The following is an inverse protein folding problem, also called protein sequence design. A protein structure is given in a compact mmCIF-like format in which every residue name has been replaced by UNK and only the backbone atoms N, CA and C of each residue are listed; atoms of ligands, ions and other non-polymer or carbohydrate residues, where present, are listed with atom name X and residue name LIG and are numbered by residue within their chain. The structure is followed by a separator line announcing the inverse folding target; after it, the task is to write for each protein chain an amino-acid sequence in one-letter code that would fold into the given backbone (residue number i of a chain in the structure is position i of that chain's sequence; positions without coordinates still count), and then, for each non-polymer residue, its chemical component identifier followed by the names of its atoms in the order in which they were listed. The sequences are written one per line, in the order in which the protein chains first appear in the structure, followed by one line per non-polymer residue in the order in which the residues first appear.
data_IF_825962810256
#
_entry.id   IF_825962810256
#
_cell.length_a   1.000
_cell.length_b   1.000
_cell.length_c   1.000
_cell.angle_alpha   90.00
_cell.angle_beta   90.00
_cell.angle_gamma   90.00
#
_symmetry.space_group_name_H-M   'P 1'
#
loop_
_entity.id
_entity.type
_entity.pdbx_description
1 polymer ?
#
# COMPACT_ATOMS: atom_id res chain seq x y z
N UNK A 1 -18.55 1.70 -12.22
CA UNK A 1 -20.26 0.50 -11.68
C UNK A 1 -19.68 -0.88 -11.37
N UNK A 2 -19.15 -1.53 -11.33
CA UNK A 2 -18.67 -3.10 -11.15
C UNK A 2 -18.01 -3.49 -10.79
N UNK A 3 -17.08 -3.47 -9.16
CA UNK A 3 -16.87 -3.94 -8.38
C UNK A 3 -18.14 -4.80 -7.44
N UNK A 4 -19.21 -3.95 -7.38
CA UNK A 4 -20.08 -4.45 -6.56
C UNK A 4 -21.88 -5.36 -6.65
N UNK A 5 -21.70 -5.67 -8.50
CA UNK A 5 -22.52 -6.74 -8.81
C UNK A 5 -21.96 -7.88 -9.47
N UNK A 6 -21.07 -8.71 -8.85
CA UNK A 6 -20.61 -9.70 -9.57
C UNK A 6 -20.10 -10.93 -8.75
N UNK A 7 -20.20 -10.57 -7.56
CA UNK A 7 -19.16 -11.73 -6.40
C UNK A 7 -20.06 -12.91 -6.00
N UNK A 8 -20.59 -13.45 -6.63
CA UNK A 8 -21.66 -14.48 -6.43
C UNK A 8 -20.65 -15.44 -5.50
N UNK A 9 -21.36 -15.84 -4.21
CA UNK A 9 -20.81 -16.68 -3.40
C UNK A 9 -21.46 -17.94 -3.64
N UNK A 10 -20.57 -18.94 -4.32
CA UNK A 10 -20.16 -20.64 -4.12
C UNK A 10 -20.83 -20.84 -2.59
N UNK A 11 -22.24 -20.68 -2.76
CA UNK A 11 -22.46 -21.65 -1.23
C UNK A 11 -22.00 -23.30 -0.56
N UNK A 12 -21.08 -23.53 -0.49
CA UNK A 12 -20.73 -25.09 -0.09
C UNK A 12 -21.97 -25.87 0.64
N UNK A 13 -22.33 -26.66 0.38
CA UNK A 13 -23.31 -26.98 0.69
C UNK A 13 -23.25 -27.90 2.71
N UNK A 14 -23.93 -27.29 3.56
CA UNK A 14 -23.71 -28.11 5.38
C UNK A 14 -24.72 -29.14 5.53
N UNK A 15 -24.11 -30.43 4.42
CA UNK A 15 -24.42 -31.82 4.93
C UNK A 15 -23.76 -33.09 4.50
N UNK A 16 -22.59 -33.01 5.66
CA UNK A 16 -22.45 -34.43 6.11
C UNK A 16 -21.41 -34.71 7.23
N UNK A 17 -22.74 -35.37 8.00
CA UNK A 17 -22.27 -35.69 9.67
C UNK A 17 -22.09 -37.19 9.13
N UNK A 18 -20.74 -37.29 9.61
CA UNK A 18 -20.18 -38.36 10.32
C UNK A 18 -19.41 -37.99 11.32
N UNK A 19 -19.52 -38.70 12.64
CA UNK A 19 -18.92 -38.99 14.18
C UNK A 19 -17.61 -39.59 13.82
N UNK A 20 -16.62 -39.29 13.97
CA UNK A 20 -15.45 -39.91 14.67
C UNK A 20 -14.38 -39.17 15.61
N UNK A 21 -14.32 -39.38 16.50
CA UNK A 21 -13.22 -38.45 17.69
C UNK A 21 -12.06 -38.97 16.82
N UNK A 22 -11.34 -38.45 16.12
CA UNK A 22 -9.84 -38.19 16.05
C UNK A 22 -9.55 -37.24 16.25
N UNK A 23 -8.49 -37.04 17.43
CA UNK A 23 -7.87 -35.62 17.61
C UNK A 23 -7.30 -34.47 16.12
N UNK A 24 -9.03 -34.11 15.66
CA UNK A 24 -8.27 -33.16 15.02
C UNK A 24 -7.37 -31.72 15.16
N UNK A 25 -6.66 -32.50 13.94
CA UNK A 25 -5.10 -30.97 14.35
C UNK A 25 -6.06 -29.93 13.46
N UNK A 26 -6.42 -28.56 13.90
CA UNK A 26 -6.75 -27.50 13.62
C UNK A 26 -6.67 -27.46 11.88
N UNK A 27 -7.84 -27.19 11.59
CA UNK A 27 -7.13 -26.97 9.60
C UNK A 27 -6.76 -25.97 9.65
N UNK A 28 -5.69 -25.57 8.83
CA UNK A 28 -5.19 -24.49 8.77
C UNK A 28 -5.88 -23.36 7.91
N UNK A 29 -6.28 -22.33 8.10
CA UNK A 29 -6.68 -20.99 7.71
C UNK A 29 -6.12 -20.38 7.16
N UNK A 30 -6.54 -20.22 5.50
CA UNK A 30 -5.46 -19.52 4.43
C UNK A 30 -6.82 -18.30 3.70
N UNK A 31 -6.41 -17.19 3.97
CA UNK A 31 -7.12 -16.05 3.76
C UNK A 31 -7.54 -16.05 2.09
N UNK A 32 -8.36 -15.95 2.07
CA UNK A 32 -9.37 -15.77 0.49
C UNK A 32 -8.49 -14.25 -0.24
N UNK A 33 -7.59 -14.55 -1.27
CA UNK A 33 -7.23 -13.46 -2.48
C UNK A 33 -8.93 -13.16 -3.87
N UNK A 34 -9.20 -12.09 -3.41
CA UNK A 34 -9.89 -11.50 -4.62
C UNK A 34 -9.14 -10.96 -5.41
N UNK A 35 -9.74 -10.84 -6.77
CA UNK A 35 -9.04 -10.35 -7.58
C UNK A 35 -9.84 -9.17 -8.41
N UNK A 36 -9.58 -7.95 -9.08
CA UNK A 36 -10.01 -6.88 -9.41
C UNK A 36 -9.10 -5.92 -10.35
N UNK A 37 -9.74 -4.84 -11.20
CA UNK A 37 -9.35 -4.22 -12.26
C UNK A 37 -9.63 -2.73 -12.31
N UNK A 38 -8.72 -1.75 -11.93
CA UNK A 38 -8.71 -0.42 -12.27
C UNK A 38 -8.67 0.02 -13.19
N UNK A 39 -9.80 0.55 -13.97
CA UNK A 39 -9.41 1.26 -15.70
C UNK A 39 -10.14 -0.14 -16.43
N UNK A 40 -11.43 -0.94 -15.78
CA UNK A 40 -11.55 -1.66 -16.97
C UNK A 40 -11.41 -1.30 -18.26
N UNK A 41 -11.34 -2.09 -19.56
CA UNK A 41 -11.62 -1.44 -20.72
C UNK A 41 -10.52 -0.31 -21.25
N UNK A 42 -9.67 0.37 -20.38
CA UNK A 42 -8.99 1.58 -20.21
C UNK A 42 -7.42 0.84 -20.75
N UNK A 43 -6.86 2.02 -21.19
CA UNK A 43 -5.16 1.53 -21.35
C UNK A 43 -4.46 1.21 -20.25
N UNK A 44 -4.80 1.61 -19.00
CA UNK A 44 -4.06 1.68 -17.68
C UNK A 44 -5.02 0.69 -16.90
N UNK A 45 -5.28 -0.82 -17.63
CA UNK A 45 -6.02 -1.60 -16.54
C UNK A 45 -4.99 -2.16 -15.65
N UNK A 46 -5.50 -1.84 -14.52
CA UNK A 46 -4.33 -2.25 -13.31
C UNK A 46 -4.74 -2.67 -12.00
N UNK A 47 -4.09 -4.30 -11.86
CA UNK A 47 -5.03 -5.25 -11.12
C UNK A 47 -4.83 -4.60 -9.43
N UNK A 48 -5.93 -4.85 -8.84
CA UNK A 48 -6.13 -5.08 -7.20
C UNK A 48 -6.34 -6.20 -6.66
N UNK A 49 -5.97 -6.12 -5.66
CA UNK A 49 -5.58 -7.61 -4.84
C UNK A 49 -6.69 -7.66 -3.59
N UNK A 50 -7.61 -8.15 -3.27
CA UNK A 50 -7.91 -7.80 -1.50
C UNK A 50 -7.59 -9.72 -1.14
N UNK A 51 -7.32 -9.06 -0.07
CA UNK A 51 -6.46 -10.35 0.82
C UNK A 51 -7.06 -10.64 2.26
N UNK A 52 -8.46 -11.49 2.08
CA UNK A 52 -9.38 -11.25 3.33
C UNK A 52 -9.18 -12.41 4.40
N UNK A 53 -9.15 -11.89 5.58
CA UNK A 53 -9.27 -12.97 6.85
C UNK A 53 -10.69 -12.86 6.84
N UNK A 54 -10.47 -14.08 8.48
CA UNK A 54 -11.86 -14.26 8.91
C UNK A 54 -12.88 -13.07 9.41
N UNK A 55 -11.72 -11.81 9.72
CA UNK A 55 -12.56 -10.60 9.91
C UNK A 55 -12.02 -9.59 8.75
N UNK A 56 -12.93 -9.01 8.36
CA UNK A 56 -12.57 -8.09 7.09
C UNK A 56 -12.15 -6.80 7.61
N UNK A 57 -12.23 -6.48 9.25
CA UNK A 57 -11.38 -5.04 9.91
C UNK A 57 -10.36 -5.82 10.81
N UNK A 58 -9.15 -5.01 11.27
CA UNK A 58 -9.11 -3.90 10.31
C UNK A 58 -8.76 -3.85 8.88
N UNK A 59 -8.77 -3.05 8.13
CA UNK A 59 -8.70 -2.53 6.43
C UNK A 59 -7.60 -1.76 6.05
N UNK A 60 -6.81 -1.97 5.48
CA UNK A 60 -5.14 -1.15 5.05
C UNK A 60 -5.22 -1.54 3.77
N UNK A 61 -5.61 -0.60 2.89
CA UNK A 61 -4.71 -0.08 1.66
C UNK A 61 -3.39 0.37 1.04
N UNK A 62 -2.72 -0.74 0.89
CA UNK A 62 -1.20 -0.63 -0.23
C UNK A 62 -0.84 -0.37 -1.42
N UNK A 63 -0.32 0.21 -1.96
CA UNK A 63 -0.05 0.33 -3.40
C UNK A 63 1.41 1.07 -3.23
N UNK A 64 1.44 0.95 -4.68
CA UNK A 64 3.51 0.89 -5.06
C UNK A 64 3.60 1.22 -6.25
N UNK A 65 4.52 1.36 -7.36
CA UNK A 65 4.58 2.31 -8.87
C UNK A 65 3.49 2.95 -9.03
N UNK A 66 3.41 4.38 -8.15
CA UNK A 66 2.49 5.38 -8.79
C UNK A 66 4.07 6.10 -9.33
N UNK A 67 4.55 6.07 -8.96
CA UNK A 67 6.14 6.14 -10.01
C UNK A 67 6.76 4.74 -10.65
N UNK A 68 6.73 4.86 -12.04
CA UNK A 68 7.42 3.35 -12.40
C UNK A 68 8.59 3.36 -12.79
N UNK A 69 9.26 4.24 -12.42
CA UNK A 69 11.03 3.79 -12.09
C UNK A 69 11.27 3.53 -10.68
N UNK A 70 10.60 3.77 -9.79
CA UNK A 70 10.14 3.34 -8.36
C UNK A 70 10.26 1.38 -7.62
N UNK A 71 10.67 0.96 -8.33
CA UNK A 71 11.03 -0.33 -8.65
C UNK A 71 10.79 -0.96 -7.24
N UNK A 72 11.51 -1.07 -6.40
CA UNK A 72 11.32 -1.30 -4.80
C UNK A 72 9.98 -1.33 -4.41
N UNK A 73 9.03 -0.70 -4.75
CA UNK A 73 7.57 -0.40 -4.30
C UNK A 73 6.51 -1.34 -4.80
N UNK A 74 6.74 -1.84 -6.15
CA UNK A 74 6.17 -2.78 -6.78
C UNK A 74 6.24 -4.37 -5.99
N UNK A 75 7.68 -4.54 -6.09
CA UNK A 75 8.58 -5.63 -5.76
C UNK A 75 7.94 -6.18 -4.59
N UNK A 76 8.38 -5.05 -3.41
CA UNK A 76 7.19 -5.33 -2.31
C UNK A 76 5.92 -6.15 -2.16
N UNK A 77 5.37 -4.86 -2.93
CA UNK A 77 3.60 -5.78 -3.10
C UNK A 77 3.55 -7.06 -3.63
N UNK A 78 4.30 -7.05 -4.75
CA UNK A 78 4.12 -8.59 -5.30
C UNK A 78 4.83 -9.61 -4.71
N UNK A 79 6.19 -9.72 -3.51
CA UNK A 79 6.55 -10.54 -2.74
C UNK A 79 5.05 -10.57 -1.67
N UNK A 80 5.24 -9.46 -1.06
CA UNK A 80 3.30 -9.44 0.37
C UNK A 80 2.68 -10.21 -0.31
N UNK A 81 1.93 -10.36 -1.45
CA UNK A 81 0.96 -10.88 -2.31
C UNK A 81 1.24 -12.53 -1.93
N UNK A 82 2.17 -12.87 -2.66
CA UNK A 82 2.49 -14.51 -3.03
C UNK A 82 2.91 -14.89 -1.83
N UNK A 83 3.27 -14.24 -0.37
CA UNK A 83 3.73 -14.87 1.36
C UNK A 83 2.74 -14.80 1.72
N UNK A 84 2.18 -13.36 2.14
CA UNK A 84 1.12 -13.42 3.49
C UNK A 84 -0.49 -14.27 3.38
N UNK A 85 -0.59 -14.55 4.52
CA UNK A 85 -1.27 -15.69 5.08
C UNK A 85 -2.51 -14.13 6.47
N UNK A 86 -3.10 -13.47 5.47
CA UNK A 86 -4.02 -12.72 6.68
C UNK A 86 -5.13 -13.87 7.43
N UNK A 87 -5.09 -13.76 8.67
CA UNK A 87 -5.79 -14.27 9.44
C UNK A 87 -7.01 -13.44 10.33
N UNK A 88 -7.23 -12.05 10.63
CA UNK A 88 -7.57 -11.07 10.55
C UNK A 88 -7.65 -9.79 10.15
N UNK A 89 -8.67 -9.21 9.07
CA UNK A 89 -8.34 -7.93 8.83
C UNK A 89 -8.68 -8.31 6.70
N UNK A 90 -8.16 -7.04 6.21
CA UNK A 90 -8.27 -6.97 5.03
C UNK A 90 -6.76 -6.38 4.37
N UNK A 91 -6.37 -6.84 3.68
CA UNK A 91 -4.98 -6.29 2.81
C UNK A 91 -5.69 -6.15 1.28
N UNK A 92 -6.26 -4.71 0.78
CA UNK A 92 -5.95 -4.32 -0.74
C UNK A 92 -4.86 -3.83 -0.97
N UNK A 93 -4.13 -4.53 -2.05
CA UNK A 93 -2.87 -3.90 -2.90
C UNK A 93 -3.13 -3.62 -4.08
N UNK A 94 -2.17 -2.39 -4.48
CA UNK A 94 -2.00 -2.22 -6.09
C UNK A 94 -0.66 -2.42 -6.46
N UNK A 95 -0.40 -3.59 -7.12
CA UNK A 95 1.52 -3.35 -7.02
C UNK A 95 1.69 -2.42 -7.82
N UNK A 96 0.75 -2.35 -9.06
CA UNK A 96 1.72 -1.30 -10.20
C UNK A 96 0.31 0.00 -10.50
N UNK A 97 0.47 0.89 -9.47
CA UNK A 97 -0.30 1.86 -9.82
C UNK A 97 -1.14 2.46 -10.88
N UNK A 98 0.37 3.16 -11.35
CA UNK A 98 0.52 3.24 -13.37
C UNK A 98 1.38 2.39 -13.59
N UNK A 99 0.33 1.79 -14.00
CA UNK A 99 1.03 0.37 -14.72
C UNK A 99 1.75 1.03 -16.16
N UNK A 100 1.44 1.49 -17.03
CA UNK A 100 1.67 1.87 -18.38
C UNK A 100 3.29 2.71 -17.54
N UNK A 101 3.56 2.99 -16.70
CA UNK A 101 5.19 3.87 -16.10
C UNK A 101 5.39 2.87 -15.58
N UNK A 102 5.21 1.77 -15.11
CA UNK A 102 5.96 0.54 -14.53
C UNK A 102 6.53 -0.27 -15.78
N UNK A 103 5.73 -0.43 -16.75
CA UNK A 103 6.17 -1.25 -18.08
C UNK A 103 7.26 -0.55 -18.39
N UNK A 104 6.90 1.00 -18.38
CA UNK A 104 8.37 1.33 -19.47
C UNK A 104 9.40 1.89 -18.65
N UNK A 105 9.34 1.68 -17.25
CA UNK A 105 10.41 2.01 -15.84
C UNK A 105 10.96 3.46 -16.11
N UNK A 106 9.69 4.31 -16.15
CA UNK A 106 9.25 5.80 -16.53
C UNK A 106 8.86 6.62 -15.25
N UNK A 107 9.18 7.18 -14.52
CA UNK A 107 8.54 8.02 -13.28
C UNK A 107 7.04 8.43 -13.87
N UNK A 108 6.57 8.61 -14.95
CA UNK A 108 5.17 9.08 -15.61
C UNK A 108 5.36 8.67 -17.29
N UNK A 109 3.99 8.90 -17.81
CA UNK A 109 4.17 8.54 -19.06
C UNK A 109 3.39 10.49 -19.19
N UNK A 110 2.37 11.10 -19.51
CA UNK A 110 1.93 11.97 -19.35
C UNK A 110 1.93 13.37 -18.59
N UNK A 111 1.76 12.82 -17.25
CA UNK A 111 2.29 13.59 -16.38
C UNK A 111 2.57 12.81 -14.83
N UNK A 112 2.88 13.44 -13.67
CA UNK A 112 2.81 12.62 -12.52
C UNK A 112 1.91 12.34 -11.87
N UNK A 113 1.40 11.39 -11.74
CA UNK A 113 0.04 10.85 -10.98
C UNK A 113 -0.34 11.39 -9.65
N UNK A 114 0.86 11.26 -8.69
CA UNK A 114 0.66 11.67 -7.44
C UNK A 114 0.31 13.17 -7.53
N UNK A 115 -0.20 13.89 -8.85
CA UNK A 115 -0.24 15.29 -8.57
C UNK A 115 -1.54 15.21 -9.66
N UNK A 116 -2.19 14.32 -10.19
CA UNK A 116 -4.02 14.35 -10.44
C UNK A 116 -4.74 14.12 -9.88
N UNK A 117 -4.42 14.15 -8.45
CA UNK A 117 -5.67 13.78 -7.27
C UNK A 117 -6.76 14.93 -7.20
N UNK A 118 -7.74 14.97 -6.89
CA UNK A 118 -8.67 13.49 -7.27
C UNK A 118 -9.33 12.94 -8.03
N UNK A 119 -8.13 13.35 -8.86
CA UNK A 119 -8.88 13.05 -10.73
C UNK A 119 -10.13 13.26 -11.46
N UNK A 120 -10.47 13.24 -12.85
CA UNK A 120 -11.87 13.28 -13.53
C UNK A 120 -11.80 11.79 -14.40
N UNK A 121 -12.91 11.27 -14.48
CA UNK A 121 -13.19 10.65 -15.22
C UNK A 121 -13.37 11.12 -16.72
N UNK A 122 -13.54 12.20 -16.63
CA UNK A 122 -14.15 12.46 -18.31
C UNK A 122 -12.94 13.60 -19.00
N UNK A 123 -11.17 13.09 -18.05
CA UNK A 123 -9.92 13.83 -18.94
C UNK A 123 -9.54 12.90 -19.96
N UNK A 124 -9.23 13.14 -21.06
CA UNK A 124 -8.45 13.37 -21.86
C UNK A 124 -7.02 12.51 -21.11
N UNK A 125 -5.70 13.11 -20.37
CA UNK A 125 -5.14 12.41 -19.77
C UNK A 125 -5.36 11.23 -18.86
N UNK A 126 -5.02 10.03 -18.98
CA UNK A 126 -5.38 8.74 -18.16
C UNK A 126 -4.88 9.01 -16.69
N UNK A 127 -4.30 9.71 -16.22
CA UNK A 127 -3.70 9.69 -15.23
C UNK A 127 -4.73 10.61 -13.94
N UNK A 128 -5.47 11.04 -14.75
CA UNK A 128 -6.65 12.17 -14.18
C UNK A 128 -8.01 10.82 -13.83
N UNK A 129 -7.38 9.61 -15.02
CA UNK A 129 -8.78 9.30 -15.01
C UNK A 129 -8.29 7.80 -13.79
N UNK A 130 -7.33 7.14 -13.61
CA UNK A 130 -7.13 6.59 -13.00
C UNK A 130 -7.30 6.87 -11.71
N UNK A 131 -6.68 8.27 -11.51
CA UNK A 131 -6.46 9.17 -9.79
C UNK A 131 -8.21 9.39 -9.33
N UNK A 132 -9.02 9.33 -9.95
CA UNK A 132 -10.57 9.19 -9.85
C UNK A 132 -11.19 7.96 -9.50
N UNK A 133 -10.45 7.10 -10.39
CA UNK A 133 -11.12 5.29 -10.22
C UNK A 133 -10.37 4.72 -8.67
N UNK A 134 -9.27 5.46 -8.93
CA UNK A 134 -8.59 4.91 -7.46
C UNK A 134 -8.81 5.51 -6.67
N UNK A 135 -9.71 6.89 -6.56
CA UNK A 135 -10.37 7.76 -4.95
C UNK A 135 -11.61 7.19 -4.82
N UNK A 136 -12.62 6.22 -6.18
CA UNK A 136 -13.71 5.85 -6.26
C UNK A 136 -13.63 4.70 -5.51
N UNK A 137 -12.37 3.85 -5.39
CA UNK A 137 -12.26 2.51 -5.03
C UNK A 137 -12.08 2.54 -3.58
N UNK A 138 -11.15 3.54 -3.06
CA UNK A 138 -10.80 4.16 -1.82
C UNK A 138 -12.20 4.34 -0.39
N UNK A 139 -13.07 5.43 -1.40
CA UNK A 139 -14.38 5.82 -0.79
C UNK A 139 -15.45 4.28 -0.58
N UNK A 140 -15.46 3.69 -1.57
CA UNK A 140 -16.40 2.52 -1.46
C UNK A 140 -15.61 1.51 -0.61
N UNK A 141 -14.31 1.05 -0.64
CA UNK A 141 -13.83 0.46 0.52
C UNK A 141 -13.77 0.64 1.57
N UNK A 142 -13.25 1.82 2.20
CA UNK A 142 -12.77 2.74 3.27
C UNK A 142 -11.99 2.04 4.37
N UNK A 143 -10.57 1.71 3.73
CA UNK A 143 -9.71 1.27 4.10
C UNK A 143 -9.49 2.32 5.54
N UNK A 144 -8.81 1.57 6.73
CA UNK A 144 -8.62 2.64 7.67
C UNK A 144 -7.40 3.36 8.27
N UNK A 145 -6.38 2.46 7.02
CA UNK A 145 -4.97 3.49 6.24
C UNK A 145 -4.51 3.05 5.05
N UNK A 146 -4.27 4.14 4.66
CA UNK A 146 -3.39 3.64 3.14
C UNK A 146 -2.09 3.92 3.32
N UNK A 147 -0.96 3.20 2.83
CA UNK A 147 0.19 3.36 2.15
C UNK A 147 0.47 3.30 1.35
N UNK A 148 1.36 4.21 0.60
CA UNK A 148 1.87 4.71 -0.54
C UNK A 148 3.50 4.70 -0.52
N UNK A 149 4.13 3.72 -1.34
CA UNK A 149 5.24 2.92 -1.34
C UNK A 149 5.81 3.60 -2.50
N UNK A 150 6.79 4.71 -1.99
CA UNK A 150 7.92 5.53 -3.11
C UNK A 150 9.39 5.13 -2.79
N UNK A 151 9.99 5.77 -3.32
CA UNK A 151 11.62 5.48 -3.64
C UNK A 151 12.32 6.96 -3.86
N UNK A 152 13.12 8.01 -2.70
CA UNK A 152 13.67 8.75 -3.34
C UNK A 152 15.66 8.94 -3.89
N UNK A 153 15.16 9.75 -4.47
CA UNK A 153 17.04 9.98 -4.95
C UNK A 153 18.25 10.27 -3.97
N UNK A 154 17.45 11.06 -2.95
CA UNK A 154 18.45 11.06 -2.06
C UNK A 154 17.73 11.14 -0.19
N UNK A 155 18.93 10.84 0.87
CA UNK A 155 18.13 10.64 2.02
C UNK A 155 17.75 12.11 2.31
N UNK A 156 16.60 11.96 3.39
CA UNK A 156 16.26 12.68 3.70
C UNK A 156 17.14 14.17 4.72
N UNK A 157 17.67 14.96 4.71
CA UNK A 157 18.64 16.00 5.21
C UNK A 157 17.92 17.04 5.89
N UNK A 158 17.56 16.88 7.08
CA UNK A 158 16.88 18.59 7.62
C UNK A 158 17.94 20.09 7.28
N UNK A 159 18.72 19.41 7.46
CA UNK A 159 19.56 20.37 7.01
C UNK A 159 19.64 21.47 5.61
N UNK A 160 19.13 20.42 4.18
CA UNK A 160 18.63 20.57 3.46
C UNK A 160 17.62 21.84 3.14
N UNK A 161 17.54 22.82 3.01
CA UNK A 161 16.46 24.00 2.98
C UNK A 161 15.92 24.13 1.55
N UNK A 162 16.57 23.31 0.76
CA UNK A 162 16.34 23.08 -1.09
C UNK A 162 14.44 22.49 -0.75
N UNK A 163 13.32 22.46 -1.23
CA UNK A 163 12.51 21.84 -1.74
C UNK A 163 12.43 20.94 -3.13
N UNK A 164 13.58 20.44 -3.12
CA UNK A 164 13.95 19.63 -4.29
C UNK A 164 13.38 18.33 -3.53
N UNK A 165 12.33 18.17 -4.33
CA UNK A 165 11.42 16.69 -3.89
C UNK A 165 12.10 15.23 -4.86
N UNK A 166 13.51 15.39 -4.26
CA UNK A 166 14.82 14.63 -4.27
C UNK A 166 15.36 13.76 -3.01
N UNK A 167 14.64 14.29 -1.91
CA UNK A 167 15.63 14.36 -1.05
C UNK A 167 14.65 13.75 0.16
N UNK A 168 13.61 12.56 0.19
CA UNK A 168 12.80 12.21 0.84
C UNK A 168 13.06 10.86 1.47
N UNK A 169 14.05 10.56 0.84
CA UNK A 169 14.73 8.65 1.56
C UNK A 169 15.01 8.91 2.63
N UNK A 170 14.52 7.78 3.65
CA UNK A 170 14.44 6.85 4.64
C UNK A 170 13.67 7.89 5.84
N UNK A 171 11.97 8.19 5.32
CA UNK A 171 11.56 8.85 6.23
C UNK A 171 9.80 8.54 5.84
N UNK A 172 8.99 8.43 6.89
CA UNK A 172 7.44 8.21 6.75
C UNK A 172 6.96 9.24 6.96
N UNK A 173 6.20 9.86 5.61
CA UNK A 173 5.65 11.16 6.08
C UNK A 173 4.15 10.85 6.11
N UNK A 174 3.46 12.21 6.74
CA UNK A 174 2.10 11.98 6.52
C UNK A 174 1.61 13.10 6.67
N UNK A 175 0.59 13.55 5.98
CA UNK A 175 -0.28 15.01 5.89
C UNK A 175 -1.17 15.47 6.72
N UNK A 176 -1.36 14.43 8.19
CA UNK A 176 -2.18 14.97 9.12
C UNK A 176 -1.51 15.65 10.16
N UNK A 177 -1.95 16.36 11.08
CA UNK A 177 -1.57 17.43 11.71
C UNK A 177 -2.90 17.52 13.25
N UNK A 178 -2.61 16.87 14.43
CA UNK A 178 -1.02 16.50 14.89
C UNK A 178 -0.06 15.77 14.61
N UNK A 179 1.10 15.86 14.80
CA UNK A 179 1.46 14.23 14.40
C UNK A 179 0.90 13.20 15.58
N UNK A 180 1.02 12.15 15.09
CA UNK A 180 0.25 11.31 15.88
C UNK A 180 1.26 10.41 16.38
N UNK A 181 1.14 9.92 17.89
CA UNK A 181 1.63 8.93 18.63
C UNK A 181 1.76 7.51 17.41
N UNK A 182 0.74 7.41 16.72
CA UNK A 182 0.53 6.21 16.61
C UNK A 182 1.40 5.90 15.30
N UNK A 183 2.09 7.18 14.53
CA UNK A 183 3.03 7.09 13.48
C UNK A 183 4.55 6.95 13.93
N UNK A 184 4.67 7.87 15.06
CA UNK A 184 5.70 7.41 15.77
C UNK A 184 6.20 6.33 16.54
N UNK A 185 5.29 5.58 17.09
CA UNK A 185 5.36 4.26 18.01
C UNK A 185 5.57 3.41 16.29
N UNK A 186 5.12 3.14 15.45
CA UNK A 186 5.03 2.76 14.75
C UNK A 186 6.24 1.81 13.87
N UNK A 187 6.71 3.98 13.48
CA UNK A 187 8.42 4.02 13.10
C UNK A 187 9.40 3.16 13.96
N UNK A 188 9.52 3.67 15.26
CA UNK A 188 10.20 2.89 15.92
C UNK A 188 9.90 1.47 15.87
N UNK A 189 8.85 0.95 15.86
CA UNK A 189 8.52 -0.63 15.75
C UNK A 189 9.11 -1.18 14.57
N UNK A 190 9.06 -0.05 13.20
CA UNK A 190 9.49 -0.76 11.97
C UNK A 190 11.47 -0.71 11.90
N UNK A 191 11.76 0.47 12.81
CA UNK A 191 12.79 0.87 12.87
C UNK A 191 13.92 -0.18 14.15
N UNK A 192 12.77 -1.16 14.87
CA UNK A 192 13.31 -2.36 15.84
C UNK A 192 13.85 -3.30 15.19
N UNK A 193 13.18 -3.65 13.81
CA UNK A 193 13.14 -4.84 13.11
C UNK A 193 14.29 -4.50 12.19
N UNK A 194 15.08 -3.38 12.00
CA UNK A 194 15.97 -2.66 10.73
C UNK A 194 17.62 -2.80 11.45
N UNK A 195 18.54 -3.78 11.24
CA UNK A 195 19.66 -3.93 11.43
C UNK A 195 20.65 -2.80 11.39
N UNK A 196 20.63 -1.96 10.54
CA UNK A 196 21.55 -0.88 10.73
C UNK A 196 21.03 0.68 10.52
N UNK A 197 22.01 1.51 11.08
CA UNK A 197 21.18 2.94 11.22
C UNK A 197 20.61 3.70 10.18
N UNK A 198 21.64 3.05 9.09
CA UNK A 198 21.40 3.86 8.06
C UNK A 198 19.97 3.67 6.77
N UNK A 199 19.55 2.50 7.09
CA UNK A 199 17.98 1.96 6.94
C UNK A 199 16.80 2.49 7.80
N UNK A 200 17.59 3.19 8.84
CA UNK A 200 16.45 3.44 10.23
C UNK A 200 15.29 4.90 9.18
N UNK A 201 14.14 4.52 9.54
CA UNK A 201 13.82 5.75 9.14
C UNK A 201 13.32 6.29 10.38
N UNK A 202 12.27 7.70 9.51
CA UNK A 202 12.49 9.28 10.54
C UNK A 202 10.81 9.88 10.52
N UNK A 203 10.38 9.29 10.97
CA UNK A 203 8.76 9.93 10.82
C UNK A 203 8.79 11.47 10.42
N UNK A 204 7.93 11.93 9.61
CA UNK A 204 8.36 13.29 8.80
C UNK A 204 6.38 13.74 8.35
N UNK A 205 6.39 15.44 9.17
CA UNK A 205 5.12 15.74 8.68
C UNK A 205 5.38 16.24 7.22
N UNK A 206 4.53 16.69 6.33
CA UNK A 206 5.00 17.07 5.26
C UNK A 206 3.03 17.73 4.85
N UNK A 207 3.32 19.23 3.89
CA UNK A 207 2.31 19.68 4.46
C UNK A 207 2.81 20.14 2.20
N UNK A 208 1.91 19.81 1.59
CA UNK A 208 2.09 19.98 0.41
C UNK A 208 1.14 21.22 -0.07
N UNK A 209 1.86 22.16 -0.25
CA UNK A 209 0.95 23.49 -1.24
C UNK A 209 -0.57 23.21 -1.78
N UNK A 210 -0.60 22.63 -2.73
CA UNK A 210 -1.51 22.20 -3.18
C UNK A 210 -2.10 20.92 -2.76
N UNK A 211 -3.36 20.86 -3.26
CA UNK A 211 -4.26 18.77 -2.61
C UNK A 211 -4.17 17.99 -3.72
N UNK A 212 -3.22 18.09 -4.91
CA UNK A 212 -3.27 17.36 -5.74
C UNK A 212 -2.26 15.99 -5.90
N UNK A 213 -1.68 15.87 -4.22
CA UNK A 213 -0.84 14.66 -4.27
C UNK A 213 -2.04 13.73 -3.71
N UNK A 214 -1.91 12.21 -3.67
CA UNK A 214 -2.96 11.49 -3.23
C UNK A 214 -2.82 11.35 -1.80
N UNK A 215 -2.03 11.64 -0.74
CA UNK A 215 -2.15 11.98 0.96
C UNK A 215 -2.37 13.12 1.31
N UNK A 216 -1.84 14.10 0.45
CA UNK A 216 -3.07 15.40 0.68
C UNK A 216 -4.53 15.40 0.72
N UNK A 217 -4.83 15.21 -0.28
CA UNK A 217 -6.05 14.72 -1.15
C UNK A 217 -6.82 13.78 0.21
N UNK A 218 -6.72 12.73 0.46
CA UNK A 218 -6.73 11.97 1.23
C UNK A 218 -6.89 12.41 2.87
N UNK A 219 -6.19 12.83 3.45
CA UNK A 219 -6.33 13.81 4.61
C UNK A 219 -7.62 14.22 4.97
N UNK A 220 -8.00 15.20 3.94
CA UNK A 220 -9.69 15.27 3.61
C UNK A 220 -10.42 14.91 4.30
N UNK A 221 -10.69 13.16 4.12
CA UNK A 221 -11.62 12.39 4.27
C UNK A 221 -10.98 12.16 5.95
N UNK A 222 -10.32 12.50 6.61
CA UNK A 222 -10.05 11.90 7.97
C UNK A 222 -10.15 10.32 8.10
N UNK A 223 -9.26 10.22 6.72
CA UNK A 223 -8.37 8.67 6.65
C UNK A 223 -6.87 9.37 7.05
N UNK A 224 -6.13 7.88 7.56
CA UNK A 224 -4.79 8.49 7.55
C UNK A 224 -3.99 7.69 6.42
N UNK A 225 -3.47 8.39 6.05
CA UNK A 225 -2.35 7.82 4.94
C UNK A 225 -0.70 7.79 5.64
N UNK A 226 0.09 7.23 5.28
CA UNK A 226 1.56 6.98 4.83
C UNK A 226 2.04 6.91 3.74
N UNK A 227 2.98 7.53 3.61
CA UNK A 227 3.79 7.60 2.64
C UNK A 227 5.24 6.93 2.99
N UNK A 228 5.36 5.80 2.54
CA UNK A 228 7.40 5.26 2.72
C UNK A 228 8.00 5.37 1.83
N UNK A 229 9.12 6.44 1.95
CA UNK A 229 10.20 6.92 1.29
C UNK A 229 11.82 6.24 1.24
N UNK A 230 11.79 4.82 0.55
CA UNK A 230 13.02 4.30 0.50
C UNK A 230 14.14 5.32 -0.21
N UNK A 231 15.72 5.03 -0.07
CA UNK A 231 16.67 5.81 -0.68
C UNK A 231 17.15 4.75 -1.54
N UNK A 232 16.83 5.33 -2.72
CA UNK A 232 17.08 4.56 -3.99
C UNK A 232 19.00 4.31 -4.29
N UNK A 233 19.55 4.90 -3.24
CA UNK A 233 21.29 4.35 -3.30
C UNK A 233 21.37 3.16 -2.85
N UNK A 234 20.35 2.26 -1.76
CA UNK A 234 20.53 1.03 -1.14
C UNK A 234 19.99 -0.14 -2.07
N UNK A 235 20.76 -1.15 -2.09
CA UNK A 235 20.28 -2.56 -3.02
C UNK A 235 19.15 -2.35 -3.55
N UNK A 236 18.74 -3.06 -4.17
CA UNK A 236 17.14 -3.13 -4.77
C UNK A 236 16.56 -4.22 -3.46
N UNK A 237 17.56 -5.50 -3.44
CA UNK A 237 16.82 -6.58 -1.70
C UNK A 237 16.59 -5.85 -0.88
N UNK A 238 17.40 -4.74 -0.13
CA UNK A 238 17.50 -4.15 0.52
C UNK A 238 15.99 -2.93 0.97
N UNK A 239 15.98 -2.36 0.14
CA UNK A 239 14.64 -1.46 -0.81
C UNK A 239 13.79 -2.56 -0.44
N UNK A 240 13.34 -3.23 -1.05
CA UNK A 240 11.99 -4.31 -0.95
C UNK A 240 12.15 -4.48 0.25
N UNK A 241 12.96 -4.95 0.99
CA UNK A 241 12.64 -5.42 2.71
C UNK A 241 12.29 -4.67 3.42
N UNK A 242 12.97 -3.48 3.21
CA UNK A 242 12.50 -1.60 3.85
C UNK A 242 11.19 -1.63 4.15
N UNK A 243 10.32 -1.90 2.37
CA UNK A 243 9.30 -1.22 2.27
C UNK A 243 8.32 -2.50 2.79
N UNK A 244 8.43 -4.01 2.78
CA UNK A 244 7.96 -4.97 3.62
C UNK A 244 8.05 -5.00 5.02
N UNK A 245 9.12 -4.25 5.31
CA UNK A 245 9.04 -4.44 7.26
C UNK A 245 7.93 -3.07 7.09
N UNK A 246 8.21 -2.48 6.23
CA UNK A 246 7.49 -0.80 6.88
C UNK A 246 5.97 -1.50 6.63
N UNK A 247 5.06 -1.75 5.87
CA UNK A 247 3.83 -2.41 5.78
C UNK A 247 3.82 -3.66 6.50
N UNK A 248 4.28 -4.60 6.72
CA UNK A 248 3.75 -5.42 7.73
C UNK A 248 3.83 -4.97 9.53
N UNK A 249 4.98 -3.95 9.66
CA UNK A 249 4.48 -3.21 11.07
C UNK A 249 3.32 -2.69 10.92
N UNK A 250 3.30 -1.37 10.04
CA UNK A 250 1.67 -0.99 9.90
C UNK A 250 0.37 -2.14 10.13
N UNK A 251 0.32 -2.97 9.45
CA UNK A 251 -0.65 -4.01 9.99
C UNK A 251 -1.00 -4.62 10.87
N UNK A 252 0.51 -4.43 11.65
CA UNK A 252 0.50 -5.11 12.86
C UNK A 252 0.15 -4.02 14.08
N UNK A 253 0.07 -2.82 14.05
CA UNK A 253 -0.18 -1.62 14.45
C UNK A 253 -1.71 -1.01 14.99
N UNK A 254 -2.37 -1.48 13.23
CA UNK A 254 -3.92 -1.44 13.25
C UNK A 254 -4.53 -2.76 13.70
N UNK A 255 -4.00 -3.76 14.49
CA UNK A 255 -4.44 -4.97 14.49
C UNK A 255 -4.48 -5.93 13.73
N UNK A 256 -3.94 -5.96 12.84
CA UNK A 256 -4.47 -7.08 11.68
C UNK A 256 -3.42 -8.24 12.41
N UNK A 257 -4.10 -9.13 12.07
CA UNK A 257 -3.36 -10.90 12.48
C UNK A 257 -3.00 -11.64 11.01
N UNK A 258 -1.64 -11.77 10.82
CA UNK A 258 -1.50 -12.65 9.26
C UNK A 258 -0.04 -13.10 9.84
N UNK A 259 0.03 -14.38 8.87
CA UNK A 259 1.35 -15.12 8.63
C UNK A 259 2.48 -14.67 7.75
N UNK A 260 3.69 -14.13 7.71
CA UNK A 260 4.21 -14.08 6.99
C UNK A 260 5.97 -14.30 7.34
N UNK A 261 6.67 -15.01 6.24
CA UNK A 261 8.05 -15.63 6.65
C UNK A 261 9.21 -14.16 6.98
N UNK A 262 10.12 -14.83 7.52
CA UNK A 262 10.76 -14.00 8.95
C UNK A 262 11.36 -12.88 7.60
N UNK A 263 11.62 -11.60 7.45
CA UNK A 263 12.12 -10.91 7.00
C UNK A 263 13.83 -10.66 7.10
N UNK A 264 14.78 -11.28 6.43
CA UNK A 264 16.47 -11.10 7.54
C UNK A 264 17.15 -10.38 5.93
N UNK A 265 17.98 -9.47 6.55
CA UNK A 265 19.00 -8.55 6.22
C UNK A 265 20.14 -9.32 5.69
#
# INVERSE_FOLDING_TARGET
MLICSGISLAQSNPNDKQSSDTGSVPEKFYSLIKEGIIGLNDVYETPIYAIVGKREHPKILVDGGMHGDEIASYIACDSIIRNINILEGTLIIIPRLNILACQQNRRNINMDLNHAFPGSIGSDTFEFRLAYELMYNVDSVKPDIIINLHEAYSIYDSEYKNDSDKAFGQIIITCIKPFEDFLVNTVYDINMNIPHGDYKFNPHYYSYRDYSSMDNFISKFNIKSYTVETYRGFKIEDRVKLQQIAVLQFMKAIGMKFEYPQIKF
#
